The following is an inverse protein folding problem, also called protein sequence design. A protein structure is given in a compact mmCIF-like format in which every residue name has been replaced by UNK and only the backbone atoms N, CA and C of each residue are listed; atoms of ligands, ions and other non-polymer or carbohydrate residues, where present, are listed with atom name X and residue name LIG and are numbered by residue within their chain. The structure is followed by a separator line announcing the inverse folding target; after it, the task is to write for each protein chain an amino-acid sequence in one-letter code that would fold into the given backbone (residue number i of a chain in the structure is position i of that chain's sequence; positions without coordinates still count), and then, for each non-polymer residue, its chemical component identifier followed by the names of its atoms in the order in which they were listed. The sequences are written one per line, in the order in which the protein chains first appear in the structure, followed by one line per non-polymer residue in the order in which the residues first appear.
data_IF_966866628445
#
_entry.id   IF_966866628445
#
_cell.length_a   1.000
_cell.length_b   1.000
_cell.length_c   1.000
_cell.angle_alpha   90.00
_cell.angle_beta   90.00
_cell.angle_gamma   90.00
#
_symmetry.space_group_name_H-M   'P 1'
#
loop_
_entity.id
_entity.type
_entity.pdbx_description
1 polymer ?
#
# COMPACT_ATOMS: atom_id res chain seq x y z
N UNK A 1 -15.95 -8.89 -19.01
CA UNK A 1 -14.25 -9.53 -18.27
C UNK A 1 -15.07 -9.68 -16.97
N UNK A 2 -14.88 -11.44 -16.26
CA UNK A 2 -15.28 -11.18 -15.05
C UNK A 2 -13.75 -10.96 -14.50
N UNK A 3 -14.29 -9.86 -13.55
CA UNK A 3 -12.74 -9.15 -12.79
C UNK A 3 -12.48 -10.17 -11.89
N UNK A 4 -11.22 -10.39 -11.77
CA UNK A 4 -10.82 -11.76 -10.69
C UNK A 4 -10.89 -11.30 -9.26
N UNK A 5 -11.29 -12.37 -8.49
CA UNK A 5 -10.96 -11.81 -6.91
C UNK A 5 -10.13 -10.80 -6.58
N UNK A 6 -8.99 -11.07 -6.52
CA UNK A 6 -8.07 -10.02 -6.27
C UNK A 6 -7.75 -8.84 -6.62
N UNK A 7 -7.96 -8.68 -7.93
CA UNK A 7 -8.67 -7.04 -8.63
C UNK A 7 -9.44 -6.54 -7.76
N UNK A 8 -10.45 -7.10 -7.08
CA UNK A 8 -11.55 -6.78 -6.56
C UNK A 8 -11.06 -6.25 -5.14
N UNK A 9 -10.48 -7.06 -4.72
CA UNK A 9 -9.57 -6.67 -3.17
C UNK A 9 -8.51 -5.33 -3.46
N UNK A 10 -7.72 -5.07 -4.29
CA UNK A 10 -7.27 -4.16 -4.69
C UNK A 10 -8.03 -3.05 -4.91
N UNK A 11 -9.45 -2.59 -5.67
CA UNK A 11 -10.00 -1.76 -5.81
C UNK A 11 -10.42 -1.15 -4.30
N UNK A 12 -10.68 -2.12 -3.64
CA UNK A 12 -11.35 -2.01 -2.25
C UNK A 12 -10.96 -1.06 -1.41
N UNK A 13 -8.83 -1.58 -1.41
CA UNK A 13 -8.04 -1.61 -0.62
C UNK A 13 -7.75 -0.14 -1.21
N UNK A 14 -7.42 0.20 -2.30
CA UNK A 14 -6.94 1.57 -2.81
C UNK A 14 -7.97 2.49 -2.58
N UNK A 15 -9.15 2.25 -2.62
CA UNK A 15 -10.51 3.28 -2.14
C UNK A 15 -10.20 4.14 -0.75
N UNK A 16 -9.58 2.95 0.40
CA UNK A 16 -9.47 3.31 1.42
C UNK A 16 -8.61 3.79 2.03
N UNK A 17 -7.31 4.17 0.63
CA UNK A 17 -5.92 4.39 1.26
C UNK A 17 -5.66 6.00 1.17
N UNK A 18 -5.02 6.35 2.17
CA UNK A 18 -5.27 8.02 1.86
C UNK A 18 -4.33 8.89 0.95
N UNK A 19 -4.89 9.54 0.22
CA UNK A 19 -4.31 10.40 -0.94
C UNK A 19 -3.49 11.23 -0.41
N UNK A 20 -1.81 11.37 -1.00
CA UNK A 20 -0.84 11.63 -0.39
C UNK A 20 -0.98 13.05 -1.05
N UNK A 21 -1.06 14.33 0.02
CA UNK A 21 -1.44 15.66 -0.04
C UNK A 21 -0.04 16.41 -0.69
N UNK A 22 1.34 15.80 -0.42
CA UNK A 22 2.21 16.54 -0.41
C UNK A 22 3.09 16.26 -2.60
N UNK A 23 2.47 15.10 -2.61
CA UNK A 23 3.14 14.67 -4.17
C UNK A 23 1.48 13.99 -5.05
N UNK A 24 0.94 15.02 -5.35
CA UNK A 24 -0.38 14.79 -5.51
C UNK A 24 -0.22 14.31 -7.28
N UNK A 25 0.72 14.41 -7.46
CA UNK A 25 1.35 13.10 -8.94
C UNK A 25 1.87 12.53 -8.77
N UNK A 26 2.23 11.53 -7.74
CA UNK A 26 2.48 10.95 -7.75
C UNK A 26 1.90 9.81 -6.46
N UNK A 27 0.80 9.70 -6.62
CA UNK A 27 -0.41 8.76 -5.73
C UNK A 27 0.48 7.02 -5.86
N UNK A 28 0.19 6.65 -4.49
CA UNK A 28 0.76 4.84 -4.60
C UNK A 28 -0.56 4.28 -4.99
N UNK A 29 -1.49 4.75 -5.08
CA UNK A 29 -2.91 4.30 -6.01
C UNK A 29 -2.54 4.00 -7.79
N UNK A 30 -2.18 4.83 -7.76
CA UNK A 30 -1.85 4.79 -9.37
C UNK A 30 -0.57 4.09 -9.55
N UNK A 31 0.58 4.03 -8.69
CA UNK A 31 1.70 3.05 -9.09
C UNK A 31 1.06 1.42 -9.03
N UNK A 32 0.34 1.22 -8.16
CA UNK A 32 -0.35 0.32 -7.74
C UNK A 32 -1.33 -0.36 -9.11
N UNK A 33 -2.08 0.48 -9.81
CA UNK A 33 -2.97 0.07 -10.83
C UNK A 33 -2.23 -0.07 -12.07
N UNK A 34 -0.92 0.64 -12.44
CA UNK A 34 0.34 0.71 -13.32
C UNK A 34 0.45 -0.95 -13.26
N UNK A 35 0.93 -1.13 -11.97
CA UNK A 35 1.63 -2.66 -11.47
C UNK A 35 0.64 -3.77 -11.98
N UNK A 36 -0.43 -3.86 -11.64
CA UNK A 36 -1.36 -4.77 -11.63
C UNK A 36 -1.91 -4.75 -13.64
N UNK A 37 -2.30 -3.73 -14.16
CA UNK A 37 -2.23 -3.59 -15.46
C UNK A 37 -1.06 -4.34 -16.38
N UNK A 38 0.10 -4.06 -16.06
CA UNK A 38 1.20 -4.98 -16.29
C UNK A 38 1.58 -5.74 -16.07
N UNK A 39 1.08 -6.60 -15.23
CA UNK A 39 0.92 -8.11 -15.00
C UNK A 39 0.00 -8.53 -15.44
N UNK A 40 -1.33 -7.93 -15.75
CA UNK A 40 -2.19 -8.39 -16.44
C UNK A 40 -2.01 -8.83 -18.02
N UNK A 41 -1.27 -7.78 -18.42
CA UNK A 41 -1.00 -7.17 -19.69
C UNK A 41 0.30 -8.79 -20.37
N UNK A 42 1.10 -9.05 -18.92
CA UNK A 42 2.12 -9.41 -19.08
C UNK A 42 2.18 -11.21 -18.92
N UNK A 43 0.78 -11.70 -18.55
CA UNK A 43 -0.23 -12.61 -18.26
C UNK A 43 0.38 -13.53 -17.07
N UNK A 44 1.16 -12.93 -16.31
CA UNK A 44 1.77 -13.41 -14.95
C UNK A 44 1.11 -13.31 -13.82
N UNK A 45 -0.49 -12.88 -13.79
CA UNK A 45 -1.03 -12.69 -12.76
C UNK A 45 -1.34 -14.11 -11.90
N UNK A 46 -0.90 -14.55 -11.31
CA UNK A 46 -1.33 -15.60 -10.45
C UNK A 46 -2.05 -15.26 -9.05
N UNK A 47 -3.18 -15.56 -9.18
CA UNK A 47 -4.35 -15.29 -8.31
C UNK A 47 -4.15 -15.48 -6.82
N UNK A 48 -2.96 -16.27 -6.50
CA UNK A 48 -2.57 -16.97 -5.15
C UNK A 48 -1.93 -15.84 -4.51
N UNK A 49 -0.80 -15.01 -5.44
CA UNK A 49 0.62 -14.72 -5.48
C UNK A 49 -0.48 -12.66 -5.00
N UNK A 50 -0.95 -12.41 -5.84
CA UNK A 50 -2.16 -11.17 -5.53
C UNK A 50 -3.09 -11.34 -4.23
N UNK A 51 -3.58 -12.08 -3.84
CA UNK A 51 -4.27 -12.06 -2.70
C UNK A 51 -3.53 -12.23 -1.80
N UNK A 52 -2.50 -12.66 -1.57
CA UNK A 52 -1.31 -12.03 -0.20
C UNK A 52 -0.89 -10.98 -0.47
N UNK A 53 -0.08 -10.50 -1.52
CA UNK A 53 -0.04 -8.68 -1.88
C UNK A 53 -1.25 -7.97 -1.32
N UNK A 54 -2.55 -8.29 -1.34
CA UNK A 54 -3.26 -7.48 -1.10
C UNK A 54 -3.94 -7.21 0.49
N UNK A 55 -3.67 -8.80 1.15
CA UNK A 55 -3.45 -8.99 2.11
C UNK A 55 -2.48 -8.36 3.40
N UNK A 56 -1.19 -8.21 2.69
CA UNK A 56 -0.11 -6.98 3.26
C UNK A 56 -0.80 -5.38 3.15
N UNK A 57 -1.48 -5.32 2.23
CA UNK A 57 -2.14 -3.85 1.49
C UNK A 57 -2.71 -4.01 2.82
N UNK A 58 -4.06 -4.92 3.24
CA UNK A 58 -4.64 -4.48 4.31
C UNK A 58 -4.04 -4.31 6.11
N UNK A 59 -3.39 -5.16 5.86
CA UNK A 59 -2.03 -4.96 7.38
C UNK A 59 -1.70 -3.58 7.20
N UNK A 60 -1.49 -3.03 6.32
CA UNK A 60 -0.47 -1.45 6.57
C UNK A 60 -1.70 -0.36 6.28
N UNK A 61 -2.85 -0.90 5.85
CA UNK A 61 -4.20 -0.11 5.92
C UNK A 61 -4.32 0.43 7.22
N UNK A 62 -4.67 -0.83 8.09
CA UNK A 62 -5.21 -0.71 9.61
C UNK A 62 -3.90 -0.30 10.63
N UNK A 63 -2.65 0.00 9.80
CA UNK A 63 -2.08 0.67 10.75
C UNK A 63 -1.67 -0.31 11.74
N UNK A 64 -1.37 -1.71 11.71
CA UNK A 64 -0.89 -2.97 12.61
C UNK A 64 0.07 -2.67 12.94
N UNK A 65 1.22 -2.39 12.60
CA UNK A 65 2.53 -2.16 13.02
C UNK A 65 2.77 -0.98 13.87
N UNK A 66 1.62 0.03 14.16
CA UNK A 66 1.57 1.42 14.58
C UNK A 66 2.48 1.25 16.02
N UNK A 67 2.21 0.02 16.96
CA UNK A 67 2.45 -0.25 18.21
C UNK A 67 3.32 -0.87 18.14
N UNK A 68 4.35 -1.14 17.42
CA UNK A 68 5.19 -2.40 17.06
C UNK A 68 6.70 -1.76 17.35
N UNK A 69 6.56 -0.15 15.96
CA UNK A 69 7.87 0.32 16.51
C UNK A 69 7.78 1.35 17.70
N UNK A 70 8.63 0.60 18.60
CA UNK A 70 8.96 2.38 19.87
C UNK A 70 9.96 3.07 18.59
N UNK A 71 9.01 4.20 18.31
CA UNK A 71 9.38 5.55 17.98
C UNK A 71 10.85 6.07 19.12
N UNK A 72 11.60 5.37 19.23
CA UNK A 72 12.68 6.26 20.35
C UNK A 72 12.91 7.59 19.97
N UNK A 73 12.21 8.38 20.62
CA UNK A 73 12.04 9.83 20.33
C UNK A 73 13.10 10.55 21.72
N UNK A 74 14.37 10.31 20.83
CA UNK A 74 15.75 11.48 21.30
C UNK A 74 15.37 12.61 20.73
N UNK A 75 14.71 12.95 22.12
CA UNK A 75 14.35 14.42 22.70
C UNK A 75 16.14 14.58 22.88
N UNK A 76 16.62 15.23 21.70
CA UNK A 76 17.77 15.94 21.93
C UNK A 76 17.39 17.49 21.83
N UNK A 77 17.09 17.34 23.88
CA UNK A 77 17.50 18.47 24.38
C UNK A 77 18.96 19.09 24.81
N UNK A 78 19.14 20.06 24.12
CA UNK A 78 20.45 20.79 23.62
C UNK A 78 20.84 20.73 24.93
N UNK A 79 23.08 20.71 24.97
CA UNK A 79 23.85 21.48 25.47
C UNK A 79 24.46 22.21 24.34
N UNK A 80 23.97 23.84 25.14
CA UNK A 80 24.71 24.92 24.69
C UNK A 80 25.91 25.15 25.33
N UNK A 81 26.62 25.29 24.26
CA UNK A 81 28.19 26.26 24.17
C UNK A 81 29.06 26.16 25.76
#
# INVERSE_FOLDING_TARGET
MSQSPAYRHYLRALSRWPKDALRPEAQFQDAIRRRIERISAAGKFDEKRELVQCNALYSLLEDRYRGKVRVFSFFFFGFGF
#
